data_IF_829233475963
#
_entry.id   IF_829233475963
#
_cell.length_a   1.000
_cell.length_b   1.000
_cell.length_c   1.000
_cell.angle_alpha   90.00
_cell.angle_beta   90.00
_cell.angle_gamma   90.00
#
_symmetry.space_group_name_H-M   'P 1'
#
loop_
_entity.id
_entity.type
_entity.pdbx_description
1 polymer ?
#
# COMPACT_ATOMS: atom_id res chain seq x y z
N UNK A 1 -24.57 -11.41 37.43
CA UNK A 1 -24.84 -10.13 36.76
C UNK A 1 -24.11 -9.77 38.49
N UNK A 2 -22.76 -8.87 38.82
CA UNK A 2 -22.50 -8.48 39.79
C UNK A 2 -22.40 -6.91 39.68
N UNK A 3 -23.39 -6.00 40.45
CA UNK A 3 -23.00 -4.97 40.60
C UNK A 3 -22.07 -4.77 41.62
N UNK A 4 -21.44 -3.42 41.50
CA UNK A 4 -20.49 -2.91 42.48
C UNK A 4 -20.49 -1.10 42.41
N UNK A 5 -21.06 -1.05 43.64
CA UNK A 5 -21.40 0.34 44.40
C UNK A 5 -20.28 0.85 44.16
N UNK A 6 -20.05 2.64 44.01
CA UNK A 6 -19.47 3.56 43.98
C UNK A 6 -19.99 4.44 45.35
N UNK A 7 -18.63 4.82 45.94
CA UNK A 7 -18.70 6.09 46.94
C UNK A 7 -17.26 5.81 47.41
N UNK A 8 -16.55 7.07 47.91
CA UNK A 8 -16.45 8.49 47.21
C UNK A 8 -15.57 8.85 47.84
N UNK A 9 -15.22 10.31 47.45
CA UNK A 9 -14.92 10.94 47.51
C UNK A 9 -13.01 11.57 47.85
N UNK A 10 -11.86 12.32 47.55
CA UNK A 10 -12.53 14.19 47.62
C UNK A 10 -10.93 14.34 46.30
N UNK A 11 -11.79 15.52 45.62
CA UNK A 11 -11.44 16.81 45.56
C UNK A 11 -9.69 17.37 44.69
N UNK A 12 -9.43 17.72 43.71
CA UNK A 12 -9.87 18.88 42.84
C UNK A 12 -8.91 18.84 42.03
N UNK A 13 -9.21 19.72 40.77
CA UNK A 13 -8.64 20.54 40.17
C UNK A 13 -8.31 20.62 38.66
N UNK A 14 -9.55 21.39 37.82
CA UNK A 14 -9.96 22.17 36.85
C UNK A 14 -9.56 21.70 35.65
N UNK A 15 -10.13 20.85 34.58
CA UNK A 15 -9.97 20.62 33.34
C UNK A 15 -9.92 22.27 32.34
N UNK A 16 -8.94 22.06 31.54
CA UNK A 16 -8.64 23.28 30.62
C UNK A 16 -9.06 22.61 29.55
N UNK A 17 -9.72 23.24 29.10
CA UNK A 17 -10.70 23.05 27.53
C UNK A 17 -9.63 23.57 26.17
N UNK A 18 -9.15 22.14 25.75
CA UNK A 18 -8.41 22.38 24.36
C UNK A 18 -8.14 23.26 23.26
N UNK A 19 -9.21 24.18 23.30
CA UNK A 19 -9.64 24.98 22.18
C UNK A 19 -9.63 26.12 22.36
N UNK A 20 -9.17 27.18 22.97
CA UNK A 20 -8.83 28.09 23.63
C UNK A 20 -7.47 28.83 23.24
N UNK A 21 -8.40 29.35 21.99
CA UNK A 21 -7.27 30.40 20.67
C UNK A 21 -6.06 32.21 21.67
N UNK A 22 -5.35 31.78 21.78
CA UNK A 22 -4.30 33.01 22.62
C UNK A 22 -4.43 34.29 21.57
N UNK A 23 -5.40 35.43 22.40
CA UNK A 23 -5.44 36.65 21.95
C UNK A 23 -4.09 36.89 22.72
N UNK A 24 -3.21 37.37 21.83
CA UNK A 24 -2.39 38.48 21.81
C UNK A 24 -1.46 39.07 21.17
N UNK A 25 -1.81 40.30 20.21
CA UNK A 25 -0.92 40.44 19.20
C UNK A 25 -0.12 41.74 19.83
N UNK A 26 1.23 41.34 20.07
CA UNK A 26 2.41 42.75 20.10
C UNK A 26 3.65 41.93 20.82
N UNK A 27 4.37 41.28 20.01
CA UNK A 27 5.97 41.14 20.81
C UNK A 27 6.80 40.99 19.19
N UNK A 28 6.53 41.50 17.95
CA UNK A 28 7.28 41.53 17.11
C UNK A 28 8.38 42.81 16.93
N UNK A 29 9.26 43.03 17.86
CA UNK A 29 9.84 43.97 17.45
C UNK A 29 11.23 43.62 15.89
N UNK A 30 10.89 44.07 14.87
CA UNK A 30 12.10 44.23 13.59
C UNK A 30 13.15 44.85 14.56
N UNK A 31 13.87 44.22 14.94
CA UNK A 31 15.90 45.17 15.15
C UNK A 31 16.61 45.03 14.04
N UNK A 32 16.43 45.69 13.04
CA UNK A 32 17.95 45.85 12.20
C UNK A 32 19.25 44.96 12.56
N UNK A 33 19.37 43.88 11.62
CA UNK A 33 20.76 43.33 11.89
C UNK A 33 21.58 43.67 10.25
N UNK A 34 22.46 44.63 10.06
CA UNK A 34 23.42 44.67 9.20
C UNK A 34 23.97 44.48 9.35
N UNK A 35 24.54 42.86 9.23
CA UNK A 35 26.07 42.23 9.00
C UNK A 35 26.19 40.75 8.57
N UNK A 36 25.92 40.56 7.37
CA UNK A 36 25.78 39.69 6.54
C UNK A 36 27.31 39.25 7.36
N UNK A 37 27.49 37.76 7.77
CA UNK A 37 28.86 37.14 7.25
C UNK A 37 29.20 36.92 5.75
N UNK A 38 30.70 37.46 5.66
CA UNK A 38 31.18 37.31 4.47
C UNK A 38 30.97 36.28 3.73
N UNK A 39 30.23 35.43 2.83
CA UNK A 39 30.41 34.34 1.99
C UNK A 39 31.53 33.66 2.48
N UNK A 40 31.38 32.03 3.11
CA UNK A 40 32.91 31.21 2.64
C UNK A 40 33.24 31.67 1.43
N UNK A 41 34.30 31.43 0.92
CA UNK A 41 34.62 31.67 -0.98
C UNK A 41 34.15 30.23 -1.36
N UNK A 42 33.08 29.92 -2.39
CA UNK A 42 33.12 28.75 -3.13
C UNK A 42 34.05 28.18 -3.06
N UNK A 43 34.59 27.41 -2.20
CA UNK A 43 35.11 26.58 -1.96
C UNK A 43 34.65 25.13 -2.86
N UNK A 44 34.77 24.70 -3.94
CA UNK A 44 34.79 23.77 -4.67
C UNK A 44 33.22 22.54 -4.48
N UNK A 45 32.41 22.49 -5.04
CA UNK A 45 31.12 21.88 -5.04
C UNK A 45 31.67 20.18 -5.71
N UNK A 46 33.35 20.04 -5.47
CA UNK A 46 33.70 18.58 -5.41
C UNK A 46 33.74 17.73 -4.27
N UNK A 47 32.58 17.73 -3.72
CA UNK A 47 31.99 16.65 -2.40
C UNK A 47 32.33 15.66 -2.84
N UNK A 48 33.78 14.68 -2.70
CA UNK A 48 33.85 13.44 -3.61
C UNK A 48 32.43 12.79 -2.90
N UNK A 49 31.78 12.20 -3.69
CA UNK A 49 30.69 11.21 -3.66
C UNK A 49 30.95 10.17 -2.98
N UNK A 50 30.58 9.37 -1.47
CA UNK A 50 30.87 8.54 -0.62
C UNK A 50 30.41 7.66 -1.69
N UNK A 51 31.66 5.85 -1.79
CA UNK A 51 32.10 5.38 -2.20
C UNK A 51 30.59 4.25 -2.08
N UNK A 52 30.50 4.33 -1.01
CA UNK A 52 29.32 3.59 -0.05
C UNK A 52 27.40 3.83 -0.84
N UNK A 53 27.83 5.23 -1.04
CA UNK A 53 26.33 5.75 -1.80
C UNK A 53 26.42 5.26 -3.68
N UNK A 54 27.42 5.41 -3.86
CA UNK A 54 27.54 4.70 -5.41
C UNK A 54 27.48 3.27 -5.77
N UNK A 55 26.48 3.01 -6.55
CA UNK A 55 26.72 1.35 -6.65
C UNK A 55 27.28 0.94 -7.59
N UNK A 56 28.22 1.86 -8.69
CA UNK A 56 29.21 1.30 -9.17
C UNK A 56 30.58 1.36 -8.71
N UNK A 57 30.62 1.59 -7.66
CA UNK A 57 32.24 1.65 -6.92
C UNK A 57 32.25 0.72 -7.10
N UNK A 58 33.66 -0.08 -7.26
CA UNK A 58 34.85 -0.67 -7.46
C UNK A 58 34.89 -1.66 -5.73
N UNK A 59 35.15 -0.25 -5.55
CA UNK A 59 35.59 -0.82 -3.67
C UNK A 59 35.03 0.22 -2.44
N UNK A 60 34.69 -0.05 -1.58
CA UNK A 60 34.16 0.72 -0.67
C UNK A 60 35.27 1.26 0.59
N UNK A 61 36.51 2.37 0.36
CA UNK A 61 37.39 2.26 1.40
C UNK A 61 36.68 2.68 3.16
N UNK A 62 37.58 1.88 3.80
CA UNK A 62 37.31 2.27 4.86
C UNK A 62 36.87 3.45 5.51
N UNK A 63 37.51 4.78 5.12
CA UNK A 63 37.38 5.87 5.30
C UNK A 63 35.73 6.34 5.09
N UNK A 64 35.34 5.56 3.84
CA UNK A 64 33.73 6.29 3.47
C UNK A 64 33.12 5.10 4.44
N UNK A 65 32.81 3.91 4.88
CA UNK A 65 32.49 3.31 5.81
C UNK A 65 32.31 4.00 7.40
N UNK A 66 33.74 4.49 7.58
CA UNK A 66 33.72 4.83 8.79
C UNK A 66 32.82 6.00 8.98
N UNK A 67 32.88 7.24 7.93
CA UNK A 67 31.94 8.08 7.40
C UNK A 67 30.81 8.06 7.73
N UNK A 68 30.16 6.85 7.57
CA UNK A 68 28.70 6.56 7.31
C UNK A 68 28.09 5.92 9.19
N UNK A 69 29.35 4.62 9.21
CA UNK A 69 29.10 4.23 10.21
C UNK A 69 30.25 4.16 11.58
N UNK A 70 30.16 5.37 12.12
CA UNK A 70 31.48 5.79 13.20
C UNK A 70 32.12 4.38 13.92
N UNK A 71 30.99 3.35 14.31
CA UNK A 71 31.61 2.27 15.23
C UNK A 71 30.87 1.09 15.14
N UNK A 72 30.85 0.14 15.81
CA UNK A 72 30.60 -0.95 15.29
C UNK A 72 28.83 -1.39 15.17
N UNK A 73 28.85 -0.33 16.37
CA UNK A 73 27.55 -0.45 17.38
C UNK A 73 26.10 0.70 16.81
N UNK A 74 27.27 1.92 15.86
CA UNK A 74 26.13 2.39 15.05
C UNK A 74 25.91 1.36 13.85
N UNK A 75 26.83 0.87 13.18
CA UNK A 75 26.64 -0.19 12.32
C UNK A 75 24.98 -1.18 12.57
N UNK A 76 25.88 -1.66 13.92
CA UNK A 76 24.75 -3.19 14.16
C UNK A 76 23.37 -2.38 14.50
N UNK A 77 23.28 -1.31 15.10
CA UNK A 77 21.93 -0.76 15.69
C UNK A 77 21.14 -0.37 13.85
N UNK A 78 21.82 0.12 12.91
CA UNK A 78 21.40 0.34 11.39
C UNK A 78 20.93 -0.96 10.96
N UNK A 79 21.88 -1.82 10.87
CA UNK A 79 21.38 -3.14 10.42
C UNK A 79 20.24 -4.16 11.10
N UNK A 80 20.30 -3.58 12.24
CA UNK A 80 19.03 -4.61 12.73
C UNK A 80 18.18 -3.60 12.80
N UNK A 81 17.95 -2.63 12.37
CA UNK A 81 16.88 -1.73 12.63
C UNK A 81 16.14 -1.81 10.98
N UNK A 82 17.07 -1.93 9.75
CA UNK A 82 17.14 -2.04 8.65
C UNK A 82 15.96 -3.50 8.52
N UNK A 83 16.77 -4.85 8.99
CA UNK A 83 16.38 -5.84 9.05
C UNK A 83 14.89 -6.23 9.67
N UNK A 84 14.67 -5.70 10.93
CA UNK A 84 13.44 -5.61 11.73
C UNK A 84 12.57 -4.88 10.92
N UNK A 85 12.39 -3.93 10.14
CA UNK A 85 11.59 -3.30 9.37
C UNK A 85 11.12 -3.98 7.93
N UNK A 86 12.12 -4.53 7.60
CA UNK A 86 11.57 -5.34 6.42
C UNK A 86 11.05 -6.91 6.66
N UNK A 87 11.04 -7.19 7.52
CA UNK A 87 10.64 -8.61 8.51
C UNK A 87 9.22 -7.77 8.56
N UNK A 88 9.01 -6.61 9.05
CA UNK A 88 7.76 -6.60 9.67
C UNK A 88 6.77 -6.04 8.32
N UNK A 89 7.16 -5.03 7.64
CA UNK A 89 6.45 -4.62 5.72
C UNK A 89 6.16 -5.94 5.11
N UNK A 90 7.49 -7.48 5.42
CA UNK A 90 7.13 -8.48 4.36
C UNK A 90 6.34 -9.04 5.16
N UNK A 91 5.90 -9.41 6.32
CA UNK A 91 4.77 -10.11 6.67
C UNK A 91 3.93 -9.13 6.74
N UNK A 92 3.40 -7.61 6.94
CA UNK A 92 2.20 -7.31 6.49
C UNK A 92 1.93 -7.43 4.80
N UNK A 93 2.84 -6.69 3.77
CA UNK A 93 2.31 -7.34 2.73
C UNK A 93 1.99 -8.49 2.31
N UNK A 94 2.49 -9.63 2.62
CA UNK A 94 1.94 -10.83 2.55
C UNK A 94 0.11 -10.96 3.48
N UNK A 95 0.02 -10.64 4.18
CA UNK A 95 -0.70 -10.18 4.97
C UNK A 95 -2.30 -9.81 4.23
N UNK A 96 -1.73 -8.95 3.64
CA UNK A 96 -2.72 -7.79 2.56
C UNK A 96 -2.98 -8.75 0.89
N UNK A 97 -1.75 -9.49 0.45
CA UNK A 97 -2.04 -9.91 -0.16
C UNK A 97 -2.95 -11.30 0.32
N UNK A 98 -3.13 -11.93 0.75
CA UNK A 98 -3.66 -13.20 1.05
C UNK A 98 -5.08 -12.89 1.77
N UNK A 99 -5.50 -11.73 2.23
CA UNK A 99 -6.68 -10.90 2.22
C UNK A 99 -7.04 -10.83 1.05
N UNK A 100 -6.55 -10.19 0.21
CA UNK A 100 -6.93 -9.53 -1.13
C UNK A 100 -7.67 -10.92 -2.21
N UNK A 101 -6.86 -12.33 -2.04
CA UNK A 101 -6.94 -13.12 -2.42
C UNK A 101 -7.76 -13.91 -1.91
N UNK A 102 -8.43 -14.18 -0.55
CA UNK A 102 -9.58 -14.38 0.24
C UNK A 102 -10.83 -13.69 -0.21
N UNK A 103 -10.60 -12.63 -0.71
CA UNK A 103 -12.04 -11.90 -0.97
C UNK A 103 -12.29 -12.13 -2.16
N UNK A 104 -11.43 -12.37 -3.16
CA UNK A 104 -11.43 -12.19 -4.52
C UNK A 104 -12.30 -13.77 -4.66
N UNK A 105 -11.80 -14.61 -3.89
CA UNK A 105 -12.39 -16.22 -4.35
C UNK A 105 -13.75 -16.18 -3.71
N UNK A 106 -13.81 -15.76 -2.49
CA UNK A 106 -15.53 -15.23 -2.18
C UNK A 106 -16.35 -14.71 -1.97
N UNK A 107 -16.05 -13.49 -2.87
CA UNK A 107 -16.69 -12.60 -3.57
C UNK A 107 -17.29 -12.64 -5.16
N UNK A 108 -16.45 -13.55 -5.86
CA UNK A 108 -16.22 -13.33 -6.95
C UNK A 108 -17.38 -13.84 -7.74
N UNK A 109 -17.97 -15.04 -7.38
CA UNK A 109 -19.81 -15.44 -7.60
C UNK A 109 -20.48 -14.76 -7.39
N UNK A 110 -20.27 -14.32 -6.50
CA UNK A 110 -21.78 -12.98 -6.13
C UNK A 110 -21.51 -11.97 -7.03
N UNK A 111 -20.59 -11.81 -6.97
CA UNK A 111 -20.10 -10.14 -8.28
C UNK A 111 -20.88 -11.10 -9.73
N UNK A 112 -20.54 -12.06 -10.25
CA UNK A 112 -20.61 -12.28 -11.88
C UNK A 112 -22.09 -13.01 -11.41
N UNK A 113 -22.82 -13.55 -10.60
CA UNK A 113 -24.48 -13.79 -10.17
C UNK A 113 -24.56 -12.46 -10.36
N UNK A 114 -24.46 -11.38 -9.30
CA UNK A 114 -25.41 -10.03 -9.68
C UNK A 114 -25.79 -9.38 -10.96
N UNK A 115 -24.19 -9.88 -11.94
CA UNK A 115 -23.97 -9.14 -13.20
C UNK A 115 -25.32 -10.18 -14.12
N UNK A 116 -25.28 -11.30 -13.42
CA UNK A 116 -25.97 -11.98 -14.80
C UNK A 116 -27.10 -11.79 -14.39
N UNK A 117 -27.95 -11.37 -13.37
CA UNK A 117 -28.94 -10.93 -12.98
C UNK A 117 -29.73 -9.80 -13.50
N UNK A 118 -28.32 -8.75 -13.52
CA UNK A 118 -28.73 -7.26 -14.27
C UNK A 118 -29.01 -7.78 -15.61
N UNK A 119 -28.23 -8.82 -16.19
CA UNK A 119 -28.28 -8.29 -17.84
C UNK A 119 -29.20 -9.34 -18.38
N UNK A 120 -29.95 -10.71 -17.53
CA UNK A 120 -31.15 -11.28 -17.99
C UNK A 120 -32.49 -10.66 -17.77
N UNK A 121 -32.24 -9.28 -17.14
CA UNK A 121 -33.50 -8.94 -16.94
C UNK A 121 -34.68 -9.24 -16.41
N UNK A 122 -33.83 -10.22 -14.69
CA UNK A 122 -34.98 -11.02 -13.84
C UNK A 122 -35.48 -9.74 -13.33
N UNK A 123 -34.76 -8.70 -12.69
CA UNK A 123 -35.01 -7.35 -12.29
C UNK A 123 -34.92 -6.25 -13.48
N UNK A 124 -35.71 -5.53 -13.78
CA UNK A 124 -35.87 -4.46 -14.97
C UNK A 124 -34.68 -3.58 -14.34
N UNK A 125 -33.67 -3.45 -15.11
CA UNK A 125 -32.29 -2.62 -14.58
C UNK A 125 -33.01 -0.89 -14.28
N UNK A 126 -34.13 -0.89 -14.86
CA UNK A 126 -34.73 0.20 -14.32
C UNK A 126 -35.14 0.84 -12.58
N UNK A 127 -35.58 -0.06 -12.18
CA UNK A 127 -36.06 -0.71 -10.74
C UNK A 127 -34.80 -0.51 -9.87
N UNK A 128 -33.07 -1.01 -10.22
CA UNK A 128 -32.66 -1.25 -9.44
C UNK A 128 -31.64 0.27 -9.21
N UNK A 129 -31.60 0.78 -7.57
CA UNK A 129 -31.24 1.82 -7.13
C UNK A 129 -29.44 2.57 -8.36
N UNK A 130 -29.24 3.80 -8.39
CA UNK A 130 -28.22 3.82 -9.36
C UNK A 130 -26.96 3.62 -8.16
N UNK A 131 -27.03 4.01 -7.15
CA UNK A 131 -25.98 3.64 -5.83
C UNK A 131 -25.26 2.03 -5.52
N UNK A 132 -26.53 1.11 -6.27
CA UNK A 132 -26.57 -0.62 -6.45
C UNK A 132 -25.81 -0.55 -7.57
N UNK A 133 -26.43 0.16 -8.62
CA UNK A 133 -25.11 -0.39 -9.74
C UNK A 133 -23.69 -0.17 -10.20
N UNK A 134 -23.40 1.27 -9.59
CA UNK A 134 -22.31 1.82 -9.30
C UNK A 134 -21.26 1.10 -8.34
N UNK A 135 -22.21 0.07 -7.02
CA UNK A 135 -21.25 -0.46 -6.14
C UNK A 135 -20.91 -2.09 -6.96
N UNK A 136 -21.83 -2.31 -7.85
CA UNK A 136 -21.46 -3.57 -8.65
C UNK A 136 -20.23 -3.11 -9.83
N UNK A 137 -20.25 -2.15 -10.15
CA UNK A 137 -18.94 -1.83 -11.06
C UNK A 137 -17.54 -1.30 -10.48
N UNK A 138 -18.04 -0.53 -9.10
CA UNK A 138 -16.62 -0.76 -7.98
C UNK A 138 -16.07 -2.02 -7.89
N UNK A 139 -17.06 -2.82 -7.19
CA UNK A 139 -16.73 -4.40 -7.25
C UNK A 139 -15.66 -4.99 -8.79
N UNK A 140 -16.67 -5.17 -9.84
CA UNK A 140 -15.92 -5.26 -10.98
C UNK A 140 -14.51 -4.60 -11.49
N UNK A 141 -14.30 -3.84 -10.86
CA UNK A 141 -13.42 -2.52 -11.03
C UNK A 141 -12.14 -3.09 -10.23
N UNK A 142 -12.48 -3.49 -9.11
CA UNK A 142 -11.91 -3.64 -8.11
C UNK A 142 -10.70 -5.26 -8.36
N UNK A 143 -11.80 -5.84 -8.92
CA UNK A 143 -11.61 -7.16 -9.05
C UNK A 143 -10.48 -7.34 -9.96
N UNK A 144 -10.69 -6.80 -11.24
CA UNK A 144 -10.03 -6.70 -12.42
C UNK A 144 -8.80 -5.98 -12.22
N UNK A 145 -8.41 -5.27 -11.00
CA UNK A 145 -7.09 -4.20 -10.31
C UNK A 145 -6.31 -6.03 -9.55
N UNK A 146 -6.87 -6.57 -9.15
CA UNK A 146 -6.09 -7.25 -8.36
C UNK A 146 -5.27 -7.95 -9.32
N UNK A 147 -5.29 -8.22 -10.63
CA UNK A 147 -4.59 -9.35 -11.27
C UNK A 147 -3.49 -8.88 -11.83
N UNK A 148 -3.26 -7.36 -11.71
CA UNK A 148 -2.13 -6.49 -11.76
C UNK A 148 -1.65 -6.14 -10.67
N UNK A 149 -2.29 -6.17 -9.65
CA UNK A 149 -2.03 -5.52 -8.46
C UNK A 149 -0.94 -6.56 -7.63
N UNK A 150 -1.62 -8.16 -7.20
CA UNK A 150 -1.43 -9.27 -6.41
C UNK A 150 0.31 -9.85 -7.24
N UNK A 151 0.19 -9.86 -8.83
CA UNK A 151 1.49 -10.86 -8.92
C UNK A 151 2.67 -9.46 -8.82
N UNK A 152 2.08 -7.92 -9.07
CA UNK A 152 3.78 -7.02 -8.89
C UNK A 152 3.49 -7.20 -7.09
N UNK A 153 2.81 -7.09 -6.28
CA UNK A 153 2.89 -6.95 -4.42
C UNK A 153 3.79 -8.38 -4.41
N UNK A 154 3.78 -9.42 -5.15
CA UNK A 154 4.42 -11.12 -4.70
C UNK A 154 5.83 -10.72 -5.31
N UNK A 155 5.82 -9.82 -6.27
CA UNK A 155 7.14 -9.55 -7.01
C UNK A 155 7.94 -8.45 -5.78
N UNK A 156 7.56 -7.06 -5.16
CA UNK A 156 7.79 -6.68 -4.31
C UNK A 156 8.22 -7.65 -3.26
N UNK A 157 7.36 -8.05 -2.20
CA UNK A 157 7.48 -9.39 -1.56
C UNK A 157 8.79 -9.92 -1.23
N UNK A 158 8.85 -10.76 -2.83
CA UNK A 158 10.40 -11.47 -3.22
C UNK A 158 11.52 -10.68 -2.96
N UNK A 159 11.62 -9.46 -3.61
CA UNK A 159 12.49 -8.25 -3.54
C UNK A 159 12.61 -8.13 -1.85
N UNK A 160 11.68 -8.00 -1.37
CA UNK A 160 12.03 -8.09 0.73
C UNK A 160 13.01 -9.11 1.30
N UNK A 161 12.40 -10.56 0.21
CA UNK A 161 12.86 -11.72 1.16
C UNK A 161 14.44 -11.71 0.45
N UNK A 162 14.79 -11.48 -0.92
CA UNK A 162 16.31 -10.99 -1.55
C UNK A 162 17.09 -10.11 -0.47
N UNK A 163 16.16 -9.11 -0.29
CA UNK A 163 16.89 -7.80 0.65
C UNK A 163 17.58 -8.81 1.82
N UNK A 164 16.81 -9.12 2.83
CA UNK A 164 17.00 -9.79 3.67
C UNK A 164 18.31 -10.81 3.49
N UNK A 165 18.00 -11.72 2.53
CA UNK A 165 18.78 -12.22 2.17
C UNK A 165 20.27 -11.85 1.90
N UNK A 166 20.47 -11.21 1.29
CA UNK A 166 21.78 -10.20 1.05
C UNK A 166 22.20 -9.75 2.63
N UNK A 167 21.34 -9.36 3.19
CA UNK A 167 22.03 -8.78 4.41
C UNK A 167 22.46 -9.77 5.34
N UNK A 168 22.24 -11.18 5.11
CA UNK A 168 22.48 -12.20 6.27
C UNK A 168 23.90 -12.72 5.56
N UNK A 169 23.79 -12.57 3.79
CA UNK A 169 24.94 -12.51 3.66
C UNK A 169 26.16 -11.70 3.35
N UNK A 170 25.76 -10.73 3.53
CA UNK A 170 27.15 -9.77 3.81
C UNK A 170 27.39 -9.64 5.43
N UNK A 171 26.86 -10.49 6.46
CA UNK A 171 27.38 -10.16 7.71
C UNK A 171 28.73 -10.53 7.80
N UNK A 172 28.96 -11.68 7.62
CA UNK A 172 30.39 -12.12 7.98
C UNK A 172 31.42 -11.42 7.53
N UNK A 173 31.31 -10.15 6.22
CA UNK A 173 32.17 -9.78 5.95
C UNK A 173 31.82 -7.82 6.58
N UNK A 174 31.14 -8.14 7.26
CA UNK A 174 30.83 -6.37 7.87
C UNK A 174 31.62 -6.86 9.56
N UNK A 175 31.57 -8.44 9.81
CA UNK A 175 31.62 -8.86 10.85
C UNK A 175 33.61 -8.61 11.12
N UNK A 176 33.82 -9.32 10.00
CA UNK A 176 35.44 -9.17 9.90
C UNK A 176 35.90 -7.73 9.43
N UNK A 177 35.20 -6.86 9.15
CA UNK A 177 35.50 -5.56 8.67
C UNK A 177 35.99 -4.51 10.47
N UNK A 178 34.88 -4.98 11.11
CA UNK A 178 35.18 -4.65 12.96
C UNK A 178 36.36 -5.29 13.07
N UNK A 179 36.73 -6.38 12.78
CA UNK A 179 37.56 -7.19 13.28
C UNK A 179 38.74 -6.30 12.76
N UNK A 180 39.40 -6.44 11.88
CA UNK A 180 40.17 -5.82 10.82
C UNK A 180 40.63 -4.15 11.37
N UNK A 181 39.37 -3.37 11.84
CA UNK A 181 39.48 -2.10 11.99
C UNK A 181 40.25 -1.99 13.13
N UNK A 182 39.90 -2.51 14.40
CA UNK A 182 40.48 -2.94 15.42
C UNK A 182 42.05 -3.34 15.64
N UNK A 183 42.24 -4.65 14.60
CA UNK A 183 43.82 -5.08 14.59
C UNK A 183 44.45 -3.54 13.91
N UNK A 184 43.89 -3.03 13.06
CA UNK A 184 44.93 -2.24 12.23
C UNK A 184 45.42 -1.22 13.28
N UNK A 185 43.68 -0.68 14.22
CA UNK A 185 44.11 0.32 15.39
C UNK A 185 45.21 0.03 16.25
N UNK A 186 45.48 -1.26 16.22
CA UNK A 186 46.17 -1.73 17.56
C UNK A 186 47.71 -2.07 16.93
N UNK A 187 48.18 -2.60 15.73
CA UNK A 187 49.36 -3.65 15.29
C UNK A 187 50.15 -2.41 15.05
N UNK A 188 51.65 -2.94 15.41
CA UNK A 188 52.84 -1.90 14.93
C UNK A 188 53.16 -2.13 13.08
N UNK A 189 52.71 -3.60 13.00
CA UNK A 189 53.42 -3.87 11.44
C UNK A 189 51.91 -4.10 10.78
N UNK A 190 51.57 -3.92 9.90
CA UNK A 190 50.24 -3.60 9.28
C UNK A 190 49.66 -4.05 7.74
N UNK A 191 51.33 -4.52 7.06
CA UNK A 191 50.93 -4.97 5.80
C UNK A 191 50.18 -6.19 5.19
N UNK A 192 50.15 -7.29 6.03
CA UNK A 192 48.75 -8.04 5.60
C UNK A 192 47.53 -8.07 5.77
N UNK A 193 47.74 -7.12 7.22
CA UNK A 193 46.15 -6.02 7.52
C UNK A 193 45.79 -5.39 6.85
N UNK A 194 46.34 -4.63 6.00
CA UNK A 194 46.17 -4.08 4.77
C UNK A 194 45.79 -4.39 3.49
N UNK A 195 46.37 -5.16 3.22
CA UNK A 195 45.83 -5.83 1.84
C UNK A 195 44.71 -7.55 2.46
N UNK A 196 44.32 -7.39 3.85
CA UNK A 196 42.76 -7.99 3.64
C UNK A 196 42.12 -6.75 3.92
N UNK A 197 42.20 -5.62 4.14
CA UNK A 197 41.28 -4.71 4.45
C UNK A 197 41.18 -4.44 2.79
N UNK A 198 41.67 -4.51 2.55
CA UNK A 198 41.66 -3.96 0.30
C UNK A 198 40.30 -5.14 0.16
N UNK A 199 40.43 -6.36 0.18
CA UNK A 199 39.62 -7.81 0.14
C UNK A 199 38.27 -7.49 0.69
N UNK A 200 38.08 -7.03 1.69
CA UNK A 200 36.89 -6.87 2.14
C UNK A 200 35.96 -5.47 1.78
N UNK A 201 36.83 -4.62 1.53
CA UNK A 201 36.68 -3.12 0.63
C UNK A 201 36.07 -3.70 -0.65
N UNK A 202 36.75 -4.69 -1.59
CA UNK A 202 36.02 -5.15 -2.55
C UNK A 202 34.56 -5.64 -2.33
N UNK A 203 34.63 -6.90 -1.50
CA UNK A 203 33.56 -7.46 -1.25
C UNK A 203 32.47 -6.63 -0.51
N UNK A 204 32.89 -5.74 0.22
CA UNK A 204 31.72 -4.99 0.63
C UNK A 204 31.42 -4.05 -0.95
N UNK A 205 31.97 -3.67 -1.53
CA UNK A 205 31.26 -3.08 -2.81
C UNK A 205 30.34 -3.60 -3.54
N UNK A 206 30.54 -5.39 -3.81
CA UNK A 206 29.57 -6.21 -4.30
C UNK A 206 28.52 -6.78 -3.53
N UNK A 207 28.27 -6.49 -2.41
CA UNK A 207 27.30 -6.59 -1.32
C UNK A 207 26.24 -5.10 -1.24
N UNK A 208 27.06 -3.82 -1.31
CA UNK A 208 26.22 -2.60 -1.76
C UNK A 208 25.41 -2.26 -2.77
N UNK A 209 26.15 -3.13 -4.13
CA UNK A 209 25.73 -2.83 -5.60
C UNK A 209 24.35 -3.89 -5.60
N UNK A 210 24.70 -5.42 -5.02
CA UNK A 210 23.19 -5.98 -4.84
C UNK A 210 21.95 -5.49 -4.19
N UNK A 211 22.93 -5.06 -2.75
CA UNK A 211 21.78 -4.04 -2.12
C UNK A 211 21.14 -2.41 -2.62
N UNK A 212 21.94 -2.03 -3.46
CA UNK A 212 21.37 -0.55 -4.01
C UNK A 212 20.53 -0.75 -5.38
N UNK A 213 20.75 -2.65 -5.86
CA UNK A 213 20.13 -2.82 -6.65
C UNK A 213 18.59 -3.29 -6.58
N UNK A 214 18.41 -3.81 -4.96
CA UNK A 214 17.34 -4.20 -4.63
C UNK A 214 16.76 -2.89 -3.74
N UNK A 215 17.09 -2.48 -3.32
CA UNK A 215 16.61 -0.72 -2.81
C UNK A 215 15.79 -0.40 -4.06
N UNK A 216 16.45 -0.03 -4.88
CA UNK A 216 15.75 0.65 -6.51
C UNK A 216 14.87 0.12 -6.65
N UNK A 217 14.90 -1.68 -6.72
CA UNK A 217 13.34 -2.27 -7.06
C UNK A 217 12.35 -2.09 -6.41
N UNK A 218 12.94 -2.03 -4.88
CA UNK A 218 11.66 -2.03 -4.07
C UNK A 218 10.79 -0.45 -3.98
N UNK A 219 11.77 0.63 -4.67
CA UNK A 219 11.39 1.83 -4.76
C UNK A 219 10.46 2.11 -5.88
N UNK A 220 10.97 1.34 -6.80
CA UNK A 220 10.29 1.48 -8.60
C UNK A 220 9.12 0.50 -7.81
N UNK A 221 8.70 -0.21 -7.37
CA UNK A 221 7.54 -0.95 -7.02
C UNK A 221 6.60 -0.67 -5.45
N UNK A 222 6.85 0.83 -5.73
CA UNK A 222 6.54 0.95 -4.20
C UNK A 222 4.62 1.25 -4.45
N UNK A 223 4.07 2.23 -5.66
CA UNK A 223 3.04 1.95 -5.94
C UNK A 223 2.05 1.19 -5.97
N UNK A 224 2.58 0.08 -6.22
CA UNK A 224 2.17 -1.47 -6.43
C UNK A 224 1.41 -2.11 -4.68
N UNK A 225 2.78 -2.08 -4.31
CA UNK A 225 2.59 -1.86 -2.15
C UNK A 225 1.46 -0.90 -2.09
N UNK A 226 1.16 0.15 -2.27
CA UNK A 226 0.31 1.48 -2.06
C UNK A 226 -1.00 0.85 -2.40
N UNK A 227 -1.50 -0.12 -3.48
CA UNK A 227 -3.03 -0.47 -3.75
C UNK A 227 -3.18 -1.47 -3.39
N UNK A 228 -2.22 -2.33 -3.01
CA UNK A 228 -2.64 -3.77 -2.34
C UNK A 228 -3.30 -3.27 -0.58
N UNK A 229 -2.93 -2.19 -0.25
CA UNK A 229 -3.17 -1.50 1.55
C UNK A 229 -5.11 -0.75 0.74
N UNK A 230 -5.52 -0.64 -0.30
CA UNK A 230 -6.79 0.04 -0.76
C UNK A 230 -7.54 -1.18 -0.04
N UNK A 231 -8.59 -0.54 0.48
CA UNK A 231 -9.62 -1.95 0.88
C UNK A 231 -10.54 -2.28 -0.40
N UNK A 232 -11.33 -3.20 -0.04
CA UNK A 232 -12.27 -3.95 -1.02
C UNK A 232 -13.82 -2.75 -1.07
N UNK A 233 -14.28 -2.29 -2.34
CA UNK A 233 -15.65 -2.02 -1.73
C UNK A 233 -16.09 -2.27 -0.98
N UNK A 234 -17.35 -1.42 -0.10
CA UNK A 234 -18.18 -2.11 0.73
C UNK A 234 -19.06 -2.71 -0.29
N UNK A 235 -19.64 -4.34 0.42
CA UNK A 235 -20.46 -5.09 0.04
C UNK A 235 -22.07 -4.39 0.39
N UNK A 236 -23.11 -4.16 -1.13
CA UNK A 236 -24.16 -4.16 -1.02
C UNK A 236 -25.31 -5.13 -0.90
N UNK A 237 -25.52 -5.72 0.12
CA UNK A 237 -26.67 -7.14 0.09
C UNK A 237 -27.42 -7.09 -0.56
N UNK A 238 -27.60 -7.68 -1.89
CA UNK A 238 -28.44 -7.70 -3.28
C UNK A 238 -29.51 -8.65 -2.35
N UNK A 239 -29.79 -9.52 -2.01
CA UNK A 239 -31.41 -9.94 -1.21
C UNK A 239 -31.99 -9.38 -0.83
N UNK A 240 -31.43 -7.74 0.15
CA UNK A 240 -31.65 -6.77 0.65
C UNK A 240 -33.03 -6.27 -0.52
N UNK A 241 -31.49 -5.80 -1.46
CA UNK A 241 -32.49 -4.86 -2.67
C UNK A 241 -33.20 -5.32 -3.45
N UNK A 242 -33.38 -6.58 -3.28
CA UNK A 242 -34.40 -7.12 -4.37
C UNK A 242 -35.72 -7.61 -3.44
N UNK A 243 -35.45 -7.83 -2.34
CA UNK A 243 -36.72 -7.93 -1.66
C UNK A 243 -37.69 -6.45 -1.36
N UNK A 244 -36.69 -5.05 -1.29
CA UNK A 244 -36.72 -4.18 -1.44
C UNK A 244 -37.60 -3.45 -2.59
N UNK A 245 -37.15 -3.80 -3.78
CA UNK A 245 -37.52 -4.21 -5.13
C UNK A 245 -39.19 -4.16 -5.17
N UNK A 246 -39.02 -5.46 -4.52
CA UNK A 246 -40.54 -6.37 -4.62
C UNK A 246 -41.50 -5.57 -3.93
N UNK A 247 -41.02 -5.24 -2.56
CA UNK A 247 -41.85 -4.46 -1.71
C UNK A 247 -42.61 -3.21 -1.77
N UNK A 248 -41.91 -2.71 -2.98
CA UNK A 248 -42.11 -1.03 -3.69
C UNK A 248 -43.19 -1.85 -4.84
N UNK A 249 -43.21 -2.83 -5.68
CA UNK A 249 -43.81 -3.25 -6.57
C UNK A 249 -44.96 -3.44 -6.07
N UNK A 250 -45.46 -3.92 -4.71
CA UNK A 250 -46.64 -4.71 -4.06
C UNK A 250 -46.55 -3.14 -3.61
N UNK A 251 -46.09 -2.40 -3.21
CA UNK A 251 -47.34 -0.90 -2.53
C UNK A 251 -47.28 -0.33 -4.03
N UNK A 252 -47.02 -0.55 -5.17
CA UNK A 252 -47.52 -0.02 -6.17
C UNK A 252 -49.07 -0.21 -6.63
N UNK A 253 -49.21 -1.94 -6.61
CA UNK A 253 -50.65 -2.47 -6.70
C UNK A 253 -51.33 -2.40 -5.60
N UNK A 254 -51.04 -1.85 -4.53
CA UNK A 254 -51.97 -1.59 -3.45
C UNK A 254 -52.52 -0.40 -4.20
N UNK A 255 -52.16 0.52 -4.27
CA UNK A 255 -52.92 2.54 -4.23
C UNK A 255 -54.12 2.43 -5.30
N UNK A 256 -53.60 1.39 -6.59
CA UNK A 256 -54.45 1.59 -7.56
C UNK A 256 -55.80 0.83 -7.41
N UNK A 257 -56.29 0.51 -6.23
CA UNK A 257 -57.50 -0.03 -6.22
C UNK A 257 -58.63 0.97 -5.52
N UNK A 258 -58.53 1.90 -4.88
CA UNK A 258 -59.58 2.45 -4.39
C UNK A 258 -59.84 3.62 -5.33
N UNK A 259 -59.66 3.76 -6.64
CA UNK A 259 -60.42 5.31 -7.24
C UNK A 259 -60.48 4.68 -8.97
N UNK A 260 -61.68 4.33 -9.28
CA UNK A 260 -62.46 5.13 -10.42
C UNK A 260 -63.44 3.77 -10.79
N UNK A 261 -64.37 3.98 -10.54
CA UNK A 261 -65.88 3.62 -11.31
C UNK A 261 -65.60 3.92 -13.06
N UNK A 262 -65.84 3.22 -13.77
CA UNK A 262 -66.20 3.39 -15.22
C UNK A 262 -66.08 4.23 -15.94
N UNK A 263 -65.39 4.01 -17.24
CA UNK A 263 -65.97 3.77 -18.51
C UNK A 263 -64.91 3.54 -19.99
N UNK A 264 -66.05 2.39 -20.82
CA UNK A 264 -65.72 1.69 -21.81
C UNK A 264 -65.47 2.88 -22.73
N UNK A 265 -64.41 2.64 -23.55
CA UNK A 265 -64.42 2.20 -25.21
C UNK A 265 -63.09 1.76 -25.86
N UNK A 266 -63.32 1.09 -26.91
CA UNK A 266 -62.88 -0.15 -27.96
C UNK A 266 -61.76 0.60 -28.85
N UNK A 267 -60.76 0.63 -29.21
CA UNK A 267 -59.82 0.39 -29.82
C UNK A 267 -59.26 -1.20 -30.55
N UNK A 268 -59.73 -1.78 -31.68
CA UNK A 268 -58.59 -2.85 -32.27
C UNK A 268 -57.25 -2.20 -32.59
N UNK A 269 -56.20 -2.78 -33.02
CA UNK A 269 -54.72 -2.48 -33.86
C UNK A 269 -53.97 -3.33 -33.66
N UNK A 270 -54.11 -4.43 -34.74
CA UNK A 270 -53.18 -4.95 -35.87
C UNK A 270 -51.98 -5.68 -35.40
N UNK A 271 -52.10 -7.09 -34.75
CA UNK A 271 -51.33 -8.50 -34.71
C UNK A 271 -50.98 -8.67 -35.63
N UNK A 272 -49.80 -8.39 -36.59
CA UNK A 272 -49.51 -9.34 -38.15
C UNK A 272 -48.39 -9.82 -37.32
N UNK A 273 -49.21 -11.03 -37.71
CA UNK A 273 -48.04 -12.75 -37.84
C UNK A 273 -47.63 -12.57 -38.66
N UNK A 274 -46.32 -13.29 -39.13
CA UNK A 274 -45.60 -13.67 -39.87
C UNK A 274 -44.10 -14.03 -40.25
N UNK A 275 -43.62 -14.77 -40.35
CA UNK A 275 -42.60 -15.76 -39.62
C UNK A 275 -41.20 -15.82 -39.85
N UNK A 276 -40.36 -17.60 -39.55
CA UNK A 276 -39.53 -18.12 -40.40
C UNK A 276 -38.07 -16.88 -40.53
N UNK A 277 -36.89 -16.89 -40.00
CA UNK A 277 -35.74 -17.00 -40.37
C UNK A 277 -35.06 -17.95 -39.44
N UNK A 278 -34.47 -19.30 -40.02
CA UNK A 278 -33.95 -20.64 -39.89
C UNK A 278 -32.35 -19.75 -39.15
N UNK A 279 -31.88 -21.10 -38.75
CA UNK A 279 -30.58 -21.19 -38.46
C UNK A 279 -29.71 -20.91 -39.19
N UNK A 280 -28.28 -20.69 -38.94
CA UNK A 280 -26.91 -21.09 -39.01
C UNK A 280 -26.07 -20.91 -37.88
N UNK A 281 -25.77 -21.81 -37.64
CA UNK A 281 -24.50 -22.16 -36.65
C UNK A 281 -22.96 -21.91 -38.08
N UNK A 282 -21.99 -20.68 -36.92
CA UNK A 282 -20.89 -20.94 -37.75
C UNK A 282 -19.63 -21.11 -36.27
N UNK A 283 -19.53 -22.30 -36.31
CA UNK A 283 -18.67 -22.72 -35.66
C UNK A 283 -16.81 -22.35 -35.93
N UNK A 284 -16.38 -21.21 -35.21
CA UNK A 284 -14.89 -20.97 -35.06
C UNK A 284 -13.92 -22.00 -34.76
N UNK A 285 -13.44 -22.92 -35.11
CA UNK A 285 -12.67 -23.61 -34.52
C UNK A 285 -11.14 -22.83 -34.74
N UNK A 286 -10.10 -23.02 -34.02
CA UNK A 286 -8.44 -22.66 -33.54
C UNK A 286 -7.46 -23.53 -34.71
#
# INVERSE_FOLDING_TARGET
MAKLSINGYEQRSAIKDPLSRPDTSSAYGLGSARSLPTTPAEASWDRKRNAFEDPNSARIPREDILAIYPSEKAWRTVYMGALSNNAFARRVLMTYILFHSAIKNTEIHDVLNRGKQLLTGQWPYTAVPPEVKQNYFDWLNWLACLDETIPNALKHHTWMVLLEREYATAEPVWTRFWDLDRELNRAESRCELREEMDDIEIKMAAHNRKRHFLQRALIAGKDWVLRTYLPPPMWVDWSQVVQDIVAAGLQDGMDDRFHSDETQVGYESGHISDPEATETEEEFEL
#
